data_IF_336197299692
#
_entry.id   IF_336197299692
#
_cell.length_a   1.000
_cell.length_b   1.000
_cell.length_c   1.000
_cell.angle_alpha   90.00
_cell.angle_beta   90.00
_cell.angle_gamma   90.00
#
_symmetry.space_group_name_H-M   'P 1'
#
loop_
_entity.id
_entity.type
_entity.pdbx_description
1 polymer ?
#
# COMPACT_ATOMS: atom_id res chain seq x y z
N UNK A 1 16.13 -2.39 -5.93
CA UNK A 1 14.99 -2.54 -5.51
C UNK A 1 15.23 -2.68 -4.40
N UNK A 2 14.60 -2.60 -2.89
CA UNK A 2 14.57 -2.40 -1.77
C UNK A 2 14.38 -3.69 -1.38
N UNK A 3 15.01 -4.54 -0.14
CA UNK A 3 14.54 -5.77 -0.27
C UNK A 3 13.08 -5.89 0.82
N UNK A 4 12.51 -7.16 1.07
CA UNK A 4 11.62 -7.32 1.90
C UNK A 4 11.19 -6.86 2.87
N UNK A 5 12.67 -6.17 3.91
CA UNK A 5 12.45 -5.93 5.02
C UNK A 5 12.32 -4.41 4.89
N UNK A 6 13.20 -3.68 4.01
CA UNK A 6 12.92 -2.37 3.83
C UNK A 6 11.66 -2.34 3.20
N UNK A 7 11.06 -3.15 2.41
CA UNK A 7 9.73 -2.29 1.84
C UNK A 7 8.97 -3.03 3.17
N UNK A 8 8.79 -3.53 4.06
CA UNK A 8 7.95 -3.72 5.20
C UNK A 8 8.19 -2.51 6.27
N UNK A 9 9.26 -1.75 6.46
CA UNK A 9 9.65 -0.78 6.84
C UNK A 9 8.76 0.72 6.54
N UNK A 10 8.78 0.08 4.78
CA UNK A 10 8.34 1.78 4.13
C UNK A 10 6.85 1.45 4.46
N UNK A 11 6.14 0.64 4.25
CA UNK A 11 5.20 0.06 4.37
C UNK A 11 4.83 1.00 5.74
N UNK A 12 4.91 0.08 6.77
CA UNK A 12 4.31 0.53 8.17
C UNK A 12 4.67 1.93 8.34
N UNK A 13 5.88 2.90 7.57
CA UNK A 13 6.19 4.55 7.63
C UNK A 13 5.30 5.01 6.67
N UNK A 14 4.81 4.13 5.54
CA UNK A 14 4.05 4.94 4.48
C UNK A 14 3.01 5.60 4.91
N UNK A 15 2.02 5.26 5.65
CA UNK A 15 0.67 5.41 6.25
C UNK A 15 0.67 6.66 7.32
N UNK A 16 -0.05 7.61 7.58
CA UNK A 16 -0.34 8.59 8.87
C UNK A 16 -0.73 8.00 9.72
N UNK A 17 -0.50 8.21 10.76
CA UNK A 17 -1.10 7.44 11.86
C UNK A 17 -2.45 7.32 12.43
N UNK A 18 -3.27 8.57 11.56
CA UNK A 18 -4.56 9.45 11.75
C UNK A 18 -5.45 8.07 10.58
N UNK A 19 -4.91 6.96 10.06
CA UNK A 19 -5.60 5.90 9.52
C UNK A 19 -5.60 5.03 10.37
N UNK A 20 -6.80 4.29 10.43
CA UNK A 20 -7.01 3.12 11.08
C UNK A 20 -6.89 1.90 10.37
N UNK A 21 -5.60 1.03 10.36
CA UNK A 21 -4.96 0.11 9.15
C UNK A 21 -6.10 -1.16 9.76
N UNK A 22 -6.77 -1.75 8.62
CA UNK A 22 -7.11 -3.26 9.03
C UNK A 22 -6.27 -4.06 10.02
N UNK A 23 -6.97 -5.33 10.73
CA UNK A 23 -6.09 -6.08 11.05
C UNK A 23 -5.73 -7.66 10.17
N UNK A 24 -6.12 -7.70 9.33
CA UNK A 24 -6.03 -7.88 8.13
C UNK A 24 -4.59 -8.14 6.92
N UNK A 25 -4.46 -6.41 7.19
CA UNK A 25 -2.96 -6.23 6.46
C UNK A 25 -2.10 -7.14 7.38
N UNK A 26 -1.21 -8.22 6.81
CA UNK A 26 -0.02 -8.46 7.20
C UNK A 26 1.15 -7.58 5.86
N UNK A 27 1.75 -7.00 6.67
CA UNK A 27 2.56 -6.16 5.97
C UNK A 27 3.91 -6.66 5.24
N UNK A 28 4.31 -7.59 6.23
CA UNK A 28 5.46 -8.97 5.61
C UNK A 28 5.16 -9.96 4.86
N UNK A 29 3.83 -10.22 4.56
CA UNK A 29 3.30 -10.65 3.22
C UNK A 29 3.20 -9.90 1.88
N UNK A 30 2.74 -8.62 2.09
CA UNK A 30 2.42 -7.78 1.05
C UNK A 30 3.51 -7.01 0.48
N UNK A 31 4.63 -7.54 1.60
CA UNK A 31 6.03 -6.89 1.18
C UNK A 31 6.64 -8.11 0.63
N UNK A 32 6.95 -9.20 0.64
CA UNK A 32 7.04 -10.46 -0.09
C UNK A 32 6.10 -10.85 -1.36
N UNK A 33 4.93 -10.25 -1.48
CA UNK A 33 4.07 -10.64 -2.58
C UNK A 33 3.95 -9.68 -3.74
N UNK A 34 4.66 -7.98 -3.45
CA UNK A 34 4.50 -7.41 -4.09
C UNK A 34 6.08 -6.63 -4.22
N UNK A 35 6.56 -6.73 -5.27
CA UNK A 35 7.96 -5.87 -5.45
C UNK A 35 7.51 -4.47 -5.90
N UNK A 36 7.82 -3.66 -5.04
CA UNK A 36 7.76 -1.93 -5.53
C UNK A 36 8.46 -1.33 -5.42
N UNK A 37 8.76 -0.23 -5.80
CA UNK A 37 9.72 0.37 -5.85
C UNK A 37 9.50 1.31 -4.37
N UNK A 38 10.55 2.40 -3.41
CA UNK A 38 10.11 2.57 -2.37
C UNK A 38 8.89 4.02 -2.84
N UNK A 39 9.24 4.32 -4.29
CA UNK A 39 8.27 5.55 -4.56
C UNK A 39 6.88 5.07 -5.30
N UNK A 40 6.77 3.52 -5.17
CA UNK A 40 5.80 3.07 -5.71
C UNK A 40 4.77 2.70 -4.15
N UNK A 41 5.21 2.40 -3.35
CA UNK A 41 5.04 2.27 -2.17
C UNK A 41 4.16 3.06 -1.45
N UNK A 42 5.00 4.51 -1.53
CA UNK A 42 4.35 5.70 -1.39
C UNK A 42 3.37 6.03 -2.13
N UNK A 43 3.34 6.08 -3.66
CA UNK A 43 2.45 6.16 -4.24
C UNK A 43 1.02 5.66 -3.95
N UNK A 44 0.94 4.24 -3.85
CA UNK A 44 -0.34 3.18 -3.12
C UNK A 44 -0.27 3.89 -1.96
N UNK A 45 0.22 4.40 -0.80
CA UNK A 45 -0.79 4.41 0.07
C UNK A 45 -0.84 6.41 0.33
N UNK A 46 -0.55 6.85 -0.72
CA UNK A 46 -1.11 8.05 -0.88
C UNK A 46 -2.51 7.85 -1.68
N UNK A 47 -2.49 6.76 -2.72
CA UNK A 47 -3.92 6.56 -3.28
C UNK A 47 -5.04 6.04 -2.42
N UNK A 48 -4.66 5.38 -1.59
CA UNK A 48 -5.41 4.25 -0.25
C UNK A 48 -6.03 5.94 0.42
N UNK A 49 -5.26 6.73 1.04
CA UNK A 49 -5.20 8.06 1.67
C UNK A 49 -6.58 8.49 0.92
N UNK A 50 -6.15 8.81 -0.36
CA UNK A 50 -7.41 9.82 -1.16
C UNK A 50 -8.65 8.85 -1.16
N UNK A 51 -8.70 7.78 -1.17
CA UNK A 51 -9.92 6.95 -1.27
C UNK A 51 -10.66 6.88 0.03
N UNK A 52 -9.89 6.85 0.57
CA UNK A 52 -10.53 6.54 2.19
C UNK A 52 -11.17 8.01 2.75
N UNK A 53 -10.69 8.89 2.17
CA UNK A 53 -11.57 10.36 2.75
C UNK A 53 -12.29 10.65 1.36
N UNK A 54 -12.43 10.17 0.03
CA UNK A 54 -13.24 10.20 -0.81
C UNK A 54 -14.54 9.49 0.02
N UNK A 55 -14.36 8.48 0.35
CA UNK A 55 -15.49 7.34 0.74
C UNK A 55 -15.99 7.52 2.33
N UNK A 56 -15.36 8.74 2.86
CA UNK A 56 -15.51 8.95 4.06
C UNK A 56 -15.45 7.94 5.12
N UNK A 57 -13.82 7.19 4.84
CA UNK A 57 -13.68 5.95 5.70
C UNK A 57 -12.90 6.24 6.38
N UNK A 58 -12.49 5.72 7.56
CA UNK A 58 -11.50 5.94 8.40
C UNK A 58 -10.51 4.60 8.35
N UNK A 59 -11.03 3.46 7.92
CA UNK A 59 -10.04 2.46 8.47
C UNK A 59 -9.85 2.03 6.60
N UNK A 60 -8.11 1.58 6.51
CA UNK A 60 -8.04 1.03 5.11
C UNK A 60 -8.18 -0.79 5.38
N UNK A 61 -9.04 -1.10 4.56
CA UNK A 61 -8.89 -2.29 4.21
C UNK A 61 -8.06 -3.50 3.11
N UNK A 62 -8.26 -4.55 3.36
CA UNK A 62 -7.20 -5.14 2.50
C UNK A 62 -7.38 -5.10 0.84
N UNK A 63 -8.78 -5.12 0.50
CA UNK A 63 -9.21 -4.72 -0.81
C UNK A 63 -8.87 -3.60 -1.21
N UNK A 64 -8.71 -2.42 -0.26
CA UNK A 64 -8.76 -1.05 -0.41
C UNK A 64 -6.97 -0.66 -1.09
N UNK A 65 -6.23 -1.78 -0.25
CA UNK A 65 -4.71 -1.21 -0.43
C UNK A 65 -4.40 -2.64 -1.88
N UNK A 66 -4.83 -3.54 -2.04
CA UNK A 66 -4.44 -4.31 -2.91
C UNK A 66 -5.13 -3.33 -4.43
N UNK A 67 -6.12 -3.19 -4.15
CA UNK A 67 -6.54 -2.09 -5.11
C UNK A 67 -5.84 -1.27 -5.49
N UNK A 68 -5.08 -0.90 -4.59
CA UNK A 68 -4.29 0.86 -5.11
C UNK A 68 -3.11 -0.18 -5.47
N UNK A 69 -2.79 -0.92 -4.76
CA UNK A 69 -1.28 -1.91 -5.72
C UNK A 69 -1.30 -2.43 -6.88
N UNK A 70 -2.25 -2.76 -7.44
CA UNK A 70 -2.64 -3.29 -8.97
C UNK A 70 -2.69 -1.84 -10.05
N UNK A 71 -3.33 -0.69 -9.11
CA UNK A 71 -3.20 0.19 -10.46
C UNK A 71 -1.90 1.19 -10.49
N UNK A 72 -1.15 0.73 -9.07
CA UNK A 72 0.53 1.18 -9.33
C UNK A 72 1.24 0.20 -10.03
N UNK A 73 1.18 -0.97 -10.14
CA UNK A 73 1.80 -1.83 -11.12
C UNK A 73 1.55 -1.80 -12.36
N UNK A 74 0.47 -1.59 -13.05
CA UNK A 74 -0.50 -1.18 -13.84
C UNK A 74 0.30 0.38 -14.45
N UNK A 75 0.56 1.39 -13.52
CA UNK A 75 1.01 2.54 -14.05
C UNK A 75 2.56 2.02 -14.04
N UNK A 76 3.09 1.51 -13.54
CA UNK A 76 4.41 1.04 -13.70
C UNK A 76 5.04 -0.06 -15.20
N UNK A 77 4.06 -0.25 -15.57
CA UNK A 77 3.84 -0.85 -16.84
C UNK A 77 3.58 -2.71 -16.72
N UNK A 78 4.02 -2.75 -15.38
CA UNK A 78 4.45 -4.14 -14.53
C UNK A 78 2.98 -4.88 -15.01
N UNK A 79 2.32 -5.33 -16.05
CA UNK A 79 1.13 -6.21 -16.49
C UNK A 79 1.12 -7.31 -15.47
N UNK A 80 0.31 -7.90 -14.62
CA UNK A 80 0.18 -9.07 -14.28
C UNK A 80 -0.75 -9.67 -14.69
#
# INVERSE_FOLDING_TARGET
MPGIAERTDLWKKSFPAVFKISKDIDWQQIASGYELSGAGIVNVAHSCAIGLLAEKKQQLSLEDLKAAIRREYIKEGRVV
#
